data_IF_556821445736
#
_entry.id   IF_556821445736
#
_cell.length_a   1.000
_cell.length_b   1.000
_cell.length_c   1.000
_cell.angle_alpha   90.00
_cell.angle_beta   90.00
_cell.angle_gamma   90.00
#
_symmetry.space_group_name_H-M   'P 1'
#
loop_
_entity.id
_entity.type
_entity.pdbx_description
1 polymer ?
#
# COMPACT_ATOMS: atom_id res chain seq x y z
N UNK A 1 13.58 16.01 -6.02
CA UNK A 1 13.16 14.74 -4.80
C UNK A 1 12.86 13.20 -4.93
N UNK A 2 13.66 12.21 -5.00
CA UNK A 2 13.17 11.14 -4.81
C UNK A 2 11.90 10.92 -4.81
N UNK A 3 11.03 10.17 -5.51
CA UNK A 3 9.79 9.30 -5.16
C UNK A 3 9.76 7.96 -4.19
N UNK A 4 9.11 7.53 -3.26
CA UNK A 4 8.64 6.33 -2.60
C UNK A 4 7.75 5.49 -3.73
N UNK A 5 7.66 4.63 -3.86
CA UNK A 5 7.11 3.76 -5.01
C UNK A 5 6.06 2.89 -4.52
N UNK A 6 4.68 3.15 -4.53
CA UNK A 6 3.40 2.33 -3.88
C UNK A 6 3.49 0.72 -5.18
N UNK A 7 3.56 -0.09 -4.60
CA UNK A 7 3.20 -1.68 -5.51
C UNK A 7 1.91 -1.70 -5.22
N UNK A 8 0.69 -1.74 -6.00
CA UNK A 8 -0.65 -2.23 -5.74
C UNK A 8 -1.38 -3.49 -6.65
N UNK A 9 -2.06 -4.06 -6.21
CA UNK A 9 -2.77 -5.15 -6.65
C UNK A 9 -3.38 -4.30 -8.33
N UNK A 10 -3.72 -3.93 -9.30
CA UNK A 10 -4.13 -3.48 -10.14
C UNK A 10 -5.49 -4.60 -10.55
N UNK A 11 -5.76 -5.88 -10.18
CA UNK A 11 -6.79 -5.99 -10.58
C UNK A 11 -7.79 -6.48 -9.27
N UNK A 12 -7.69 -5.32 -8.35
CA UNK A 12 -8.66 -5.65 -7.32
C UNK A 12 -9.20 -4.45 -7.38
N UNK A 13 -10.32 -4.24 -6.99
CA UNK A 13 -11.18 -2.76 -7.65
C UNK A 13 -10.86 -2.26 -5.72
N UNK A 14 -10.95 -2.88 -4.78
CA UNK A 14 -10.71 -2.05 -3.81
C UNK A 14 -9.58 -0.99 -3.52
N UNK A 15 -8.25 -2.20 -4.31
CA UNK A 15 -6.92 -1.40 -3.92
C UNK A 15 -6.84 -0.29 -4.93
N UNK A 16 -7.32 -0.65 -6.46
CA UNK A 16 -7.26 0.63 -7.01
C UNK A 16 -8.17 1.98 -6.19
N UNK A 17 -9.60 1.66 -5.81
CA UNK A 17 -10.42 2.62 -5.23
C UNK A 17 -8.95 3.11 -4.04
N UNK A 18 -8.73 2.33 -2.97
CA UNK A 18 -7.78 2.86 -2.08
C UNK A 18 -6.57 3.99 -2.72
N UNK A 19 -5.94 3.17 -3.39
CA UNK A 19 -4.77 3.95 -4.18
C UNK A 19 -5.10 5.11 -5.13
N UNK A 20 -6.21 5.29 -5.27
CA UNK A 20 -6.62 6.87 -5.97
C UNK A 20 -7.12 7.70 -4.60
N UNK A 21 -7.39 7.43 -3.71
CA UNK A 21 -7.76 8.19 -2.45
C UNK A 21 -6.41 8.49 -1.67
N UNK A 22 -5.51 7.58 -1.88
CA UNK A 22 -3.90 8.36 -1.78
C UNK A 22 -3.02 8.97 -2.53
N UNK A 23 -3.48 8.92 -3.50
CA UNK A 23 -2.82 9.91 -4.79
C UNK A 23 -4.02 10.95 -4.46
N UNK A 24 -4.88 10.87 -4.55
CA UNK A 24 -5.59 12.29 -4.46
C UNK A 24 -5.15 13.15 -2.70
N UNK A 25 -4.64 12.32 -2.03
CA UNK A 25 -4.17 12.88 -0.70
C UNK A 25 -2.46 13.40 -0.88
N UNK A 26 -2.06 12.54 -1.81
CA UNK A 26 -0.62 12.96 -1.84
C UNK A 26 -0.21 14.30 -2.83
N UNK A 27 -0.47 15.16 -1.98
CA UNK A 27 -0.18 16.50 -2.85
C UNK A 27 1.31 17.00 -3.55
N UNK A 28 2.20 16.00 -2.23
CA UNK A 28 3.28 16.71 -2.48
C UNK A 28 3.99 15.67 -3.40
N UNK A 29 3.33 14.72 -4.01
CA UNK A 29 3.72 14.26 -5.57
C UNK A 29 4.88 13.16 -4.84
N UNK A 30 4.54 12.46 -3.53
CA UNK A 30 5.81 11.57 -2.86
C UNK A 30 6.06 10.81 -3.35
N UNK A 31 5.01 9.88 -4.06
CA UNK A 31 4.60 8.94 -4.42
C UNK A 31 4.56 8.33 -5.93
N UNK A 32 4.75 7.43 -6.29
CA UNK A 32 4.58 6.67 -8.19
C UNK A 32 4.09 5.30 -7.49
N UNK A 33 2.79 5.13 -8.18
CA UNK A 33 2.12 4.04 -8.23
C UNK A 33 2.61 2.75 -9.64
N UNK A 34 2.96 1.98 -9.16
CA UNK A 34 3.03 0.82 -10.09
C UNK A 34 2.20 -0.71 -9.63
N UNK A 35 1.84 -1.21 -10.46
CA UNK A 35 0.95 -2.37 -10.27
C UNK A 35 2.12 -3.88 -10.35
N UNK A 36 1.74 -4.21 -9.60
CA UNK A 36 2.43 -5.54 -9.25
C UNK A 36 2.74 -6.50 -10.40
N UNK A 37 1.92 -6.68 -11.06
CA UNK A 37 2.14 -7.48 -12.51
C UNK A 37 3.07 -6.74 -13.20
N UNK A 38 3.60 -5.36 -12.93
CA UNK A 38 4.30 -4.71 -13.94
C UNK A 38 5.95 -5.15 -13.72
N UNK A 39 6.43 -5.37 -15.08
CA UNK A 39 7.86 -6.14 -14.75
C UNK A 39 8.92 -5.36 -13.76
N UNK A 40 8.50 -3.77 -14.14
CA UNK A 40 9.18 -3.18 -12.88
C UNK A 40 9.28 -3.85 -11.39
N UNK A 41 8.05 -4.02 -11.52
CA UNK A 41 7.73 -4.62 -9.89
C UNK A 41 8.65 -5.51 -9.38
N UNK A 42 8.87 -6.67 -10.19
CA UNK A 42 9.57 -7.91 -9.76
C UNK A 42 11.02 -7.36 -10.01
N UNK A 43 11.42 -6.18 -9.94
CA UNK A 43 13.00 -5.64 -9.99
C UNK A 43 12.91 -5.05 -8.49
N UNK A 44 11.57 -4.09 -8.28
CA UNK A 44 11.76 -3.91 -6.94
C UNK A 44 11.67 -4.31 -5.78
N UNK A 45 10.89 -5.84 -6.05
CA UNK A 45 10.34 -6.63 -5.02
C UNK A 45 11.92 -7.58 -5.06
N UNK A 46 12.57 -7.57 -5.59
CA UNK A 46 13.60 -8.68 -5.49
C UNK A 46 14.07 -9.50 -3.96
N UNK A 47 13.99 -8.62 -3.03
CA UNK A 47 14.66 -8.94 -1.96
C UNK A 47 13.20 -9.41 -1.12
N UNK A 48 12.06 -9.62 -1.83
CA UNK A 48 10.64 -10.33 -1.23
C UNK A 48 10.69 -11.78 -1.73
N UNK A 49 10.10 -12.66 -0.61
CA UNK A 49 9.56 -13.75 -1.09
C UNK A 49 8.57 -13.91 -2.38
N UNK A 50 9.08 -14.75 -3.49
CA UNK A 50 7.84 -14.62 -4.81
C UNK A 50 6.26 -14.84 -4.16
N UNK A 51 6.45 -15.82 -2.82
CA UNK A 51 4.63 -15.94 -2.86
C UNK A 51 4.49 -15.04 -1.70
N UNK A 52 5.31 -14.14 -1.75
CA UNK A 52 4.65 -12.56 -0.61
C UNK A 52 4.17 -11.35 -1.55
N UNK A 53 4.86 -11.75 -2.85
CA UNK A 53 4.61 -10.40 -3.15
C UNK A 53 3.06 -10.34 -3.77
N UNK A 54 2.30 -10.88 -4.03
CA UNK A 54 0.87 -10.78 -4.48
C UNK A 54 0.40 -11.39 -3.21
N UNK A 55 0.44 -11.17 -1.90
CA UNK A 55 -0.35 -11.32 -0.65
C UNK A 55 -0.26 -10.20 -0.17
N UNK A 56 0.06 -8.88 -0.31
CA UNK A 56 -0.40 -7.52 -0.23
C UNK A 56 0.49 -6.66 -0.92
N UNK A 57 -0.07 -5.44 -0.68
CA UNK A 57 0.64 -4.13 -1.10
C UNK A 57 2.16 -3.58 -0.77
N UNK A 58 2.57 -2.89 -1.31
CA UNK A 58 4.65 -2.60 -0.89
C UNK A 58 4.75 -1.54 -1.29
N UNK A 59 5.47 -0.87 -0.54
CA UNK A 59 6.11 0.55 -0.42
C UNK A 59 7.79 0.35 -0.34
N UNK A 60 8.20 0.92 -1.61
CA UNK A 60 9.19 0.72 -1.89
C UNK A 60 9.74 2.38 -1.25
N UNK A 61 10.46 2.64 -0.60
CA UNK A 61 11.37 3.73 0.12
C UNK A 61 12.76 4.36 -0.83
N UNK A 62 12.90 5.49 -0.68
CA UNK A 62 13.28 5.81 -1.99
C UNK A 62 15.10 5.46 -1.98
N UNK A 63 15.32 5.30 -0.62
CA UNK A 63 16.78 4.44 -0.47
C UNK A 63 16.52 3.09 -0.45
N UNK A 64 15.71 2.55 -1.20
CA UNK A 64 15.59 1.16 -1.73
C UNK A 64 14.80 0.29 -0.34
N UNK A 65 14.42 0.57 0.81
CA UNK A 65 13.97 -0.11 1.68
C UNK A 65 12.70 -0.50 0.97
N UNK A 66 12.39 -2.13 1.14
CA UNK A 66 10.82 -2.75 1.26
C UNK A 66 9.72 -2.71 2.42
N UNK A 67 8.89 -1.89 2.18
CA UNK A 67 7.70 -1.97 3.88
C UNK A 67 6.77 -2.66 2.88
N UNK A 68 5.72 -3.61 3.68
CA UNK A 68 5.18 -4.54 3.10
C UNK A 68 3.86 -4.37 4.05
N UNK A 69 2.72 -4.96 3.79
CA UNK A 69 1.32 -4.45 4.36
C UNK A 69 1.15 -3.47 5.66
N UNK A 70 0.70 -3.98 7.31
CA UNK A 70 0.60 -2.93 8.04
C UNK A 70 2.07 -2.59 8.44
N UNK A 71 3.16 -2.92 8.19
CA UNK A 71 4.05 -2.22 8.40
C UNK A 71 4.68 -0.72 7.79
N UNK A 72 3.93 -1.13 6.69
CA UNK A 72 4.48 0.37 5.32
C UNK A 72 3.36 1.31 5.99
N UNK A 73 2.22 0.93 6.63
CA UNK A 73 1.39 2.16 6.97
C UNK A 73 2.17 3.58 8.08
N UNK A 74 3.17 3.23 8.83
CA UNK A 74 3.31 4.81 9.49
C UNK A 74 4.33 5.78 8.54
N UNK A 75 5.26 4.70 7.22
CA UNK A 75 6.01 5.09 6.14
C UNK A 75 5.17 5.77 5.07
N UNK A 76 3.93 5.13 4.71
CA UNK A 76 3.61 5.98 3.96
C UNK A 76 2.43 7.26 4.73
N UNK A 77 2.07 6.94 5.76
CA UNK A 77 1.73 8.35 6.69
C UNK A 77 2.58 9.55 6.72
N UNK A 78 3.43 9.20 6.53
CA UNK A 78 4.50 10.75 6.54
C UNK A 78 4.85 11.06 5.58
N UNK A 79 4.84 10.36 4.32
CA UNK A 79 4.90 10.93 2.86
C UNK A 79 3.78 12.13 2.66
N UNK A 80 2.55 11.39 3.38
CA UNK A 80 1.25 12.29 2.79
C UNK A 80 1.51 13.62 3.67
N UNK A 81 0.33 14.68 3.41
CA UNK A 81 0.48 15.92 4.04
C UNK A 81 -0.47 15.44 5.63
N UNK A 82 0.15 16.09 6.33
CA UNK A 82 -0.72 16.17 7.92
C UNK A 82 -0.82 14.86 8.26
N UNK A 83 -0.45 13.89 7.50
CA UNK A 83 -0.12 12.32 8.15
C UNK A 83 0.79 11.52 9.29
N UNK A 84 1.72 13.00 9.39
CA UNK A 84 2.88 12.61 10.68
C UNK A 84 1.89 12.34 12.20
N UNK A 85 0.91 12.78 13.02
CA UNK A 85 -0.16 11.84 13.81
C UNK A 85 -0.26 10.63 13.66
N UNK A 86 -1.06 10.53 12.29
CA UNK A 86 -1.39 8.86 11.82
C UNK A 86 0.09 8.39 12.20
N UNK A 87 0.98 8.63 11.28
CA UNK A 87 2.34 8.11 11.32
C UNK A 87 2.82 7.36 12.81
N UNK A 88 2.34 8.45 13.82
CA UNK A 88 3.25 8.57 15.20
C UNK A 88 2.15 7.46 15.91
N UNK A 89 0.95 7.38 15.85
CA UNK A 89 -0.22 6.46 16.19
C UNK A 89 -0.09 4.78 15.50
N UNK A 90 0.27 4.96 14.43
CA UNK A 90 0.80 3.23 13.45
C UNK A 90 1.89 2.97 13.96
N UNK A 91 2.63 3.79 14.14
CA UNK A 91 4.37 2.98 15.32
C UNK A 91 4.19 2.81 16.13
N UNK A 92 3.39 3.37 16.84
CA UNK A 92 3.12 3.17 18.63
C UNK A 92 2.73 1.48 18.68
N UNK A 93 1.67 1.54 17.55
CA UNK A 93 1.32 -0.01 17.80
C UNK A 93 1.12 -0.42 16.68
N UNK A 94 2.31 -1.02 16.62
CA UNK A 94 2.32 -2.11 15.30
C UNK A 94 1.60 -3.45 15.17
N UNK A 95 1.69 -4.12 15.89
CA UNK A 95 0.70 -5.03 16.04
C UNK A 95 -0.76 -4.43 15.79
N UNK A 96 -1.62 -3.81 16.29
CA UNK A 96 -2.51 -3.38 16.14
C UNK A 96 -2.75 -3.22 14.66
N UNK A 97 -1.98 -2.03 14.41
CA UNK A 97 -1.88 -1.59 12.53
C UNK A 97 -2.13 -2.96 11.79
N UNK A 98 -1.10 -4.28 12.05
CA UNK A 98 -1.09 -4.90 11.02
C UNK A 98 -2.22 -5.70 11.13
N UNK A 99 -2.81 -5.62 12.48
CA UNK A 99 -4.26 -6.63 12.99
C UNK A 99 -5.28 -5.88 12.12
N UNK A 100 -5.76 -4.78 11.85
CA UNK A 100 -6.83 -4.06 11.20
C UNK A 100 -6.31 -3.88 9.83
N UNK A 101 -5.03 -4.01 9.15
CA UNK A 101 -4.42 -4.29 7.67
C UNK A 101 -5.55 -5.51 7.09
N UNK A 102 -4.04 -6.61 8.09
CA UNK A 102 -5.20 -7.97 7.87
C UNK A 102 -6.38 -8.17 7.67
N UNK A 103 -7.41 -7.62 8.67
CA UNK A 103 -9.05 -7.24 8.28
C UNK A 103 -8.94 -7.03 7.38
N UNK A 104 -8.64 -5.61 6.72
CA UNK A 104 -9.16 -5.09 5.72
C UNK A 104 -8.75 -5.77 4.34
N UNK A 105 -7.35 -6.15 4.23
CA UNK A 105 -7.11 -7.39 3.46
C UNK A 105 -8.02 -8.57 3.16
N UNK A 106 -8.05 -9.47 4.02
CA UNK A 106 -9.25 -10.32 4.17
C UNK A 106 -10.95 -10.29 3.40
N UNK A 107 -11.20 -8.38 3.81
CA UNK A 107 -12.42 -8.31 3.29
C UNK A 107 -12.79 -7.43 2.06
N UNK A 108 -11.44 -7.23 1.23
CA UNK A 108 -11.18 -6.46 0.29
C UNK A 108 -12.35 -6.23 -0.53
N UNK A 109 -12.80 -7.79 -0.96
CA UNK A 109 -14.33 -7.80 -2.16
C UNK A 109 -15.27 -7.40 -1.07
N UNK A 110 -15.63 -7.43 -0.39
CA UNK A 110 -16.86 -7.05 0.06
C UNK A 110 -16.73 -5.40 0.64
N UNK A 111 -15.23 -4.94 1.10
CA UNK A 111 -15.50 -3.40 1.21
C UNK A 111 -15.05 -2.85 -0.28
N UNK A 112 -14.64 -3.72 -1.46
CA UNK A 112 -15.11 -3.13 -2.74
C UNK A 112 -16.38 -2.70 -3.31
N UNK A 113 -17.02 -3.86 -3.06
CA UNK A 113 -18.47 -3.63 -3.08
C UNK A 113 -19.26 -1.99 -2.89
N UNK A 114 -19.02 -2.41 -1.02
CA UNK A 114 -19.37 -1.16 -0.34
C UNK A 114 -18.48 0.37 -1.20
N UNK A 115 -17.84 0.48 -1.61
CA UNK A 115 -17.47 1.62 -2.64
C UNK A 115 -17.63 1.74 -3.84
N UNK A 116 -18.62 0.40 -4.01
CA UNK A 116 -19.16 0.44 -5.80
C UNK A 116 -17.93 -0.13 -6.61
N UNK A 117 -16.89 -0.26 -6.21
CA UNK A 117 -16.09 -0.96 -7.32
C UNK A 117 -15.99 -2.44 -7.53
N UNK A 118 -15.59 -3.05 -8.29
CA UNK A 118 -15.71 -4.22 -8.74
C UNK A 118 -15.03 -5.12 -7.96
N UNK A 119 -15.74 -6.27 -7.04
CA UNK A 119 -14.82 -7.09 -6.13
C UNK A 119 -13.58 -8.08 -7.03
N UNK A 120 -12.77 -7.82 -5.91
CA UNK A 120 -11.48 -9.16 -6.73
C UNK A 120 -11.65 -9.77 -6.78
N UNK A 121 -10.81 -10.17 -7.82
CA UNK A 121 -11.04 -11.53 -8.42
C UNK A 121 -9.89 -12.14 -7.98
N UNK A 122 -9.25 -12.04 -6.59
CA UNK A 122 -8.76 -13.24 -6.00
C UNK A 122 -9.19 -13.45 -4.62
#
# INVERSE_FOLDING_TARGET
MERATILYDGDCGFCRWALARILAWDRRRALRPVALHDPEAHALLATVRPEARGASWHLVLPEGAVRSGGAAVPDLARLLPGGAPIAALAGRFPRATDRAYRWVAAHRGRLGRLVGERACSR
#
